data_IF_171282044955
#
_entry.id   IF_171282044955
#
_cell.length_a   1.000
_cell.length_b   1.000
_cell.length_c   1.000
_cell.angle_alpha   90.00
_cell.angle_beta   90.00
_cell.angle_gamma   90.00
#
_symmetry.space_group_name_H-M   'P 1'
#
loop_
_entity.id
_entity.type
_entity.pdbx_description
1 polymer ?
#
# COMPACT_ATOMS: atom_id res chain seq x y z
N UNK A 1 16.28 -24.75 1.07
CA UNK A 1 15.91 -24.39 -0.12
C UNK A 1 15.34 -22.68 -0.12
N UNK A 2 15.86 -22.51 -1.12
CA UNK A 2 15.38 -20.78 -1.68
C UNK A 2 14.25 -20.60 -1.76
N UNK A 3 13.29 -19.20 -1.52
CA UNK A 3 12.04 -19.25 -1.78
C UNK A 3 12.49 -18.55 -3.25
N UNK A 4 11.29 -18.60 -4.01
CA UNK A 4 11.14 -18.69 -5.55
C UNK A 4 10.44 -17.59 -5.59
N UNK A 5 11.11 -16.30 -6.58
CA UNK A 5 11.16 -15.01 -6.49
C UNK A 5 9.89 -15.54 -7.90
N UNK A 6 9.04 -14.36 -7.01
CA UNK A 6 7.54 -14.06 -8.27
C UNK A 6 7.24 -12.92 -8.62
N UNK A 7 6.88 -12.11 -10.05
CA UNK A 7 6.68 -11.10 -10.17
C UNK A 7 5.40 -10.84 -10.57
N UNK A 8 4.40 -10.18 -10.40
CA UNK A 8 3.07 -9.89 -10.73
C UNK A 8 2.71 -8.98 -10.69
N UNK A 9 1.83 -8.49 -12.09
CA UNK A 9 1.38 -6.84 -12.05
C UNK A 9 -0.37 -7.19 -12.34
N UNK A 10 -0.45 -5.80 -12.47
CA UNK A 10 -2.02 -5.76 -12.86
C UNK A 10 -2.45 -4.44 -11.98
N UNK A 11 -3.99 -3.94 -12.11
CA UNK A 11 -4.57 -2.71 -11.89
C UNK A 11 -4.93 -2.71 -10.24
N UNK A 12 -5.64 -1.61 -10.12
CA UNK A 12 -6.21 -1.42 -9.07
C UNK A 12 -6.77 -0.41 -8.47
N UNK A 13 -8.22 -0.44 -8.01
CA UNK A 13 -9.12 0.99 -7.88
C UNK A 13 -9.19 0.91 -6.47
N UNK A 14 -8.78 2.76 -6.19
CA UNK A 14 -8.63 3.12 -4.80
C UNK A 14 -9.83 4.40 -4.12
N UNK A 15 -10.27 4.07 -2.82
CA UNK A 15 -11.18 4.97 -2.65
C UNK A 15 -10.43 5.53 -1.54
N UNK A 16 -10.34 7.04 -1.10
CA UNK A 16 -9.84 6.98 0.56
C UNK A 16 -10.73 8.10 0.51
N UNK A 17 -11.05 8.08 1.61
CA UNK A 17 -12.32 8.96 2.83
C UNK A 17 -11.50 10.15 3.73
N UNK A 18 -11.59 11.04 3.63
CA UNK A 18 -10.91 12.02 5.05
C UNK A 18 -11.50 11.88 6.12
N UNK A 19 -10.92 11.70 7.20
CA UNK A 19 -11.50 11.38 8.73
C UNK A 19 -10.80 13.24 9.41
N UNK A 20 -11.85 13.48 10.23
CA UNK A 20 -11.50 14.29 11.01
C UNK A 20 -10.52 13.78 12.24
N UNK A 21 -9.34 14.52 12.48
CA UNK A 21 -8.09 14.32 13.40
C UNK A 21 -8.89 14.44 15.06
N UNK A 22 -8.45 13.87 15.45
CA UNK A 22 -8.77 13.46 16.88
C UNK A 22 -8.21 14.68 17.42
N UNK A 23 -8.80 15.38 18.79
CA UNK A 23 -8.67 16.06 19.27
C UNK A 23 -7.25 16.28 19.59
N UNK A 24 -6.58 14.96 20.56
CA UNK A 24 -5.27 15.31 20.79
C UNK A 24 -4.45 15.38 19.75
N UNK A 25 -4.78 15.33 18.92
CA UNK A 25 -3.61 15.54 17.13
C UNK A 25 -4.19 17.03 16.65
N UNK A 26 -4.93 17.33 16.50
CA UNK A 26 -5.76 18.55 15.73
C UNK A 26 -4.39 19.23 15.30
N UNK A 27 -3.86 19.88 16.49
CA UNK A 27 -3.33 20.69 16.07
C UNK A 27 -1.24 20.74 15.22
N UNK A 28 -1.79 19.54 15.13
CA UNK A 28 -0.42 19.10 14.50
C UNK A 28 -0.09 18.85 12.74
N UNK A 29 -1.51 19.29 12.56
CA UNK A 29 -2.15 19.55 11.15
C UNK A 29 -1.56 18.77 10.18
N UNK A 30 -2.09 17.47 10.78
CA UNK A 30 -1.52 16.20 10.08
C UNK A 30 -3.15 15.59 8.99
N UNK A 31 -2.90 15.14 7.81
CA UNK A 31 -4.02 14.81 6.91
C UNK A 31 -4.38 13.22 7.58
N UNK A 32 -5.32 12.69 7.84
CA UNK A 32 -6.12 11.63 8.07
C UNK A 32 -7.05 10.89 7.27
N UNK A 33 -6.59 10.02 6.78
CA UNK A 33 -7.82 8.75 5.42
C UNK A 33 -7.93 7.41 5.65
N UNK A 34 -8.93 7.07 5.84
CA UNK A 34 -9.12 5.33 5.17
C UNK A 34 -9.08 5.18 3.65
N UNK A 35 -8.60 4.48 3.64
CA UNK A 35 -8.30 3.97 2.02
C UNK A 35 -8.91 2.57 2.10
N UNK A 36 -9.27 2.12 0.56
CA UNK A 36 -10.29 0.74 0.45
C UNK A 36 -9.45 0.15 -0.75
N UNK A 37 -9.18 -0.52 -1.18
CA UNK A 37 -8.46 -1.07 -2.54
C UNK A 37 -9.18 -2.26 -3.15
N UNK A 38 -9.43 -2.03 -4.07
CA UNK A 38 -9.76 -3.48 -5.22
C UNK A 38 -8.78 -3.89 -6.50
N UNK A 39 -7.85 -5.14 -5.75
CA UNK A 39 -6.96 -5.25 -6.64
C UNK A 39 -7.27 -6.41 -7.72
N UNK A 40 -7.04 -6.21 -9.38
CA UNK A 40 -7.66 -6.74 -10.38
C UNK A 40 -5.94 -7.68 -11.09
N UNK A 41 -6.11 -8.91 -11.19
CA UNK A 41 -5.07 -9.43 -11.80
C UNK A 41 -4.75 -10.89 -11.39
N UNK A 42 -3.38 -11.05 -11.16
CA UNK A 42 -2.83 -12.29 -10.43
C UNK A 42 -2.91 -11.82 -8.90
N UNK A 43 -2.80 -11.09 -8.42
CA UNK A 43 -3.46 -10.53 -6.79
C UNK A 43 -4.76 -10.19 -6.76
N UNK A 44 -5.80 -10.81 -6.39
CA UNK A 44 -7.32 -10.53 -6.80
C UNK A 44 -7.43 -10.62 -5.52
N UNK A 45 -7.99 -8.95 -5.08
CA UNK A 45 -8.21 -8.77 -3.53
C UNK A 45 -8.49 -7.48 -3.30
N UNK A 46 -8.75 -7.64 -1.93
CA UNK A 46 -9.49 -5.99 -1.26
C UNK A 46 -8.61 -5.42 -0.42
N UNK A 47 -8.55 -4.37 0.17
CA UNK A 47 -7.69 -3.68 1.21
C UNK A 47 -8.33 -2.74 1.74
N UNK A 48 -8.54 -2.89 3.16
CA UNK A 48 -8.66 -1.80 4.09
C UNK A 48 -7.24 -1.28 5.09
N UNK A 49 -7.25 0.10 4.88
CA UNK A 49 -6.12 0.59 5.73
C UNK A 49 -6.52 2.02 5.97
N UNK A 50 -5.22 3.21 6.78
CA UNK A 50 -5.32 4.29 7.18
C UNK A 50 -4.04 4.84 6.76
N UNK A 51 -4.06 5.99 6.26
CA UNK A 51 -2.74 6.73 5.63
C UNK A 51 -3.09 8.40 7.14
N UNK A 52 -1.55 8.54 7.30
CA UNK A 52 -1.60 9.82 7.64
C UNK A 52 -0.54 10.66 6.46
N UNK A 53 -0.88 11.91 6.44
CA UNK A 53 0.10 13.01 5.90
C UNK A 53 0.34 14.03 6.11
N UNK A 54 1.44 14.45 5.70
CA UNK A 54 1.82 15.88 5.81
C UNK A 54 1.78 16.90 4.70
N UNK A 55 1.05 18.28 4.50
CA UNK A 55 1.01 19.03 3.24
C UNK A 55 2.38 20.18 4.09
N UNK A 56 3.13 20.40 3.39
CA UNK A 56 3.80 22.02 3.33
C UNK A 56 3.61 22.99 3.01
N UNK A 57 4.50 23.69 3.47
CA UNK A 57 3.31 25.56 2.17
C UNK A 57 4.91 25.21 1.03
N UNK A 58 5.43 24.15 1.11
CA UNK A 58 6.05 24.59 -0.47
C UNK A 58 5.21 23.40 -0.94
N UNK A 59 4.99 23.81 -2.35
CA UNK A 59 4.10 23.60 -3.37
C UNK A 59 4.99 21.94 -3.62
N UNK A 60 4.22 20.53 -4.18
CA UNK A 60 4.97 19.50 -4.20
C UNK A 60 5.66 19.09 -3.06
N UNK A 61 5.81 19.32 -2.09
CA UNK A 61 6.57 19.02 -0.65
C UNK A 61 5.74 18.32 0.05
N UNK A 62 5.12 17.03 0.43
CA UNK A 62 4.08 16.22 1.34
C UNK A 62 5.06 15.12 1.56
N UNK A 63 4.39 14.48 3.12
CA UNK A 63 5.30 13.00 3.15
C UNK A 63 3.82 12.31 4.09
N UNK A 64 3.84 10.79 3.57
CA UNK A 64 2.67 10.00 4.37
C UNK A 64 3.08 8.80 4.29
N UNK A 65 2.65 7.90 5.53
CA UNK A 65 2.88 6.68 5.99
C UNK A 65 0.62 6.21 5.87
N UNK A 66 1.86 4.72 5.19
CA UNK A 66 -0.01 3.97 5.38
C UNK A 66 0.05 2.69 5.57
N UNK A 67 -0.81 1.91 6.24
CA UNK A 67 -0.74 0.43 6.26
C UNK A 67 -2.63 0.21 5.81
N UNK A 68 -2.11 -0.93 5.11
CA UNK A 68 -3.42 -1.60 4.60
C UNK A 68 -3.12 -3.12 5.05
N UNK A 69 -4.34 -3.88 5.22
CA UNK A 69 -4.40 -5.30 5.13
C UNK A 69 -5.41 -5.53 3.91
N UNK A 70 -4.70 -6.09 3.37
CA UNK A 70 -5.21 -7.24 2.22
C UNK A 70 -5.62 -8.53 1.60
N UNK A 71 -6.54 -8.64 1.69
CA UNK A 71 -7.23 -10.69 1.81
C UNK A 71 -7.43 -10.64 0.43
N UNK A 72 -7.17 -11.55 0.33
CA UNK A 72 -8.07 -12.16 -0.88
C UNK A 72 -6.79 -13.34 -1.54
N UNK A 73 -6.71 -13.42 -3.03
CA UNK A 73 -6.03 -14.83 -3.14
C UNK A 73 -4.50 -13.88 -4.06
N UNK A 74 -3.51 -14.79 -4.08
CA UNK A 74 -2.08 -14.42 -5.07
C UNK A 74 -1.75 -15.15 -5.96
N UNK A 75 -1.55 -15.42 -7.13
CA UNK A 75 -1.36 -16.48 -7.77
C UNK A 75 -2.76 -17.55 -7.22
N UNK A 76 -3.85 -17.78 -7.24
CA UNK A 76 -4.42 -19.05 -6.54
C UNK A 76 -4.52 -19.31 -5.06
N UNK A 77 -3.63 -18.34 -4.12
CA UNK A 77 -3.10 -18.90 -2.83
C UNK A 77 -3.87 -17.90 -1.79
N UNK A 78 -4.95 -18.69 -1.39
CA UNK A 78 -6.04 -17.69 -0.08
C UNK A 78 -4.90 -17.21 0.81
N UNK A 79 -5.50 -15.76 1.39
CA UNK A 79 -4.82 -15.53 2.51
C UNK A 79 -4.91 -14.10 2.62
N UNK A 80 -4.27 -13.37 3.65
CA UNK A 80 -4.50 -12.26 3.84
C UNK A 80 -2.52 -11.86 4.07
N UNK A 81 -1.82 -10.40 4.11
CA UNK A 81 -1.07 -9.81 4.28
C UNK A 81 -1.61 -8.22 4.81
N UNK A 82 -0.30 -7.33 5.17
CA UNK A 82 -0.49 -6.35 5.71
C UNK A 82 0.85 -5.79 4.47
N UNK A 83 0.46 -4.02 4.07
CA UNK A 83 1.87 -3.66 3.23
C UNK A 83 1.68 -2.25 3.64
N UNK A 84 3.07 -1.81 4.52
CA UNK A 84 3.06 -1.01 4.75
C UNK A 84 3.63 0.44 3.68
N UNK A 85 3.09 1.57 3.81
CA UNK A 85 3.99 2.65 2.90
C UNK A 85 4.21 3.93 3.17
N UNK A 86 5.56 4.18 2.57
CA UNK A 86 6.30 5.29 3.45
C UNK A 86 6.10 6.09 1.90
N UNK A 87 5.82 7.11 1.66
CA UNK A 87 6.21 8.07 0.39
C UNK A 87 6.18 9.61 1.39
N UNK A 88 7.26 9.76 0.15
CA UNK A 88 7.90 11.30 0.18
C UNK A 88 7.92 11.98 -1.08
N UNK A 89 7.11 13.34 -1.51
CA UNK A 89 7.60 14.03 -2.33
C UNK A 89 8.23 15.20 -2.36
N UNK A 90 9.74 15.37 -2.44
CA UNK A 90 10.04 16.93 -2.55
C UNK A 90 10.25 17.59 -4.10
N UNK A 91 9.65 18.58 -3.79
CA UNK A 91 9.32 19.47 -5.32
C UNK A 91 9.15 19.00 -6.40
N UNK A 92 8.15 17.86 -6.37
CA UNK A 92 7.56 17.19 -7.52
C UNK A 92 7.82 15.79 -7.25
N UNK A 93 9.10 15.42 -7.06
CA UNK A 93 9.87 14.06 -7.12
C UNK A 93 9.55 13.36 -5.83
N UNK A 94 9.04 12.27 -6.23
CA UNK A 94 8.56 11.18 -5.51
C UNK A 94 9.59 10.44 -4.95
N UNK A 95 9.60 9.77 -4.04
CA UNK A 95 9.68 8.67 -3.31
C UNK A 95 9.34 7.61 -2.84
N UNK A 96 9.07 6.26 -2.89
CA UNK A 96 7.54 5.80 -2.42
C UNK A 96 8.10 4.39 -2.13
N UNK A 97 8.26 3.70 -1.28
CA UNK A 97 8.12 2.52 -0.40
C UNK A 97 6.90 1.40 0.12
N UNK A 98 6.60 0.41 -0.53
CA UNK A 98 5.62 -0.37 -0.56
C UNK A 98 5.99 -1.57 -0.16
N UNK A 99 5.85 -1.87 0.97
CA UNK A 99 6.52 -3.51 1.68
C UNK A 99 5.21 -4.23 1.96
N UNK A 100 5.51 -5.75 2.01
CA UNK A 100 5.08 -6.37 2.92
C UNK A 100 5.93 -6.66 4.67
N UNK A 101 4.45 -6.41 5.23
CA UNK A 101 5.37 -6.18 6.90
C UNK A 101 6.04 -7.77 7.17
N UNK A 102 7.00 -7.87 7.57
CA UNK A 102 7.13 -9.38 7.77
C UNK A 102 6.53 -10.36 9.12
N UNK A 103 6.23 -11.71 8.65
CA UNK A 103 5.17 -12.45 9.54
C UNK A 103 3.87 -11.95 9.00
N UNK A 104 3.20 -11.28 8.48
CA UNK A 104 1.72 -10.77 8.02
C UNK A 104 1.22 -11.44 7.53
N UNK A 105 1.65 -12.26 6.60
CA UNK A 105 1.04 -13.66 5.61
C UNK A 105 0.17 -14.33 6.72
N UNK A 106 -1.18 -14.74 5.98
CA UNK A 106 -1.71 -15.87 7.07
C UNK A 106 -2.35 -17.21 5.84
N UNK A 107 -2.55 -17.99 6.32
CA UNK A 107 -3.49 -19.48 5.34
C UNK A 107 -2.17 -19.57 4.40
N UNK A 108 -2.66 -19.36 3.38
CA UNK A 108 -1.35 -20.20 2.45
C UNK A 108 -0.61 -18.97 1.64
N UNK A 109 -0.35 -17.89 2.10
CA UNK A 109 0.52 -16.27 2.52
C UNK A 109 1.24 -16.69 3.80
N UNK A 110 1.17 -17.13 4.15
CA UNK A 110 2.33 -17.42 5.32
C UNK A 110 3.68 -17.36 5.19
N UNK A 111 4.57 -16.60 5.85
CA UNK A 111 6.11 -16.41 5.08
C UNK A 111 6.39 -15.39 3.90
N UNK A 112 5.18 -14.59 3.75
CA UNK A 112 5.08 -14.00 2.65
C UNK A 112 6.15 -12.63 2.92
N UNK A 113 7.07 -12.52 1.98
CA UNK A 113 7.87 -11.20 1.59
C UNK A 113 7.63 -10.33 0.16
N UNK A 114 8.04 -9.62 0.10
CA UNK A 114 8.20 -8.80 -0.81
C UNK A 114 8.08 -7.00 -0.83
N UNK A 115 8.03 -6.50 -2.57
CA UNK A 115 8.19 -5.37 -2.26
C UNK A 115 7.03 -5.01 -3.55
N UNK A 116 6.12 -3.85 -3.63
CA UNK A 116 5.34 -3.49 -4.34
C UNK A 116 5.70 -2.17 -4.90
N UNK A 117 5.42 -2.14 -5.99
CA UNK A 117 5.41 -0.81 -7.33
C UNK A 117 3.98 0.01 -7.31
N UNK A 118 3.64 1.18 -7.22
CA UNK A 118 2.54 1.98 -7.60
C UNK A 118 2.64 2.67 -8.68
N UNK A 119 1.81 2.51 -9.83
CA UNK A 119 1.67 3.79 -10.76
C UNK A 119 0.55 4.61 -10.61
N UNK A 120 0.46 5.73 -11.09
CA UNK A 120 -0.58 6.88 -11.52
C UNK A 120 -0.23 7.24 -12.90
N UNK A 121 -0.99 6.39 -14.24
CA UNK A 121 -1.19 7.00 -15.48
C UNK A 121 -2.48 7.09 -16.31
N UNK A 122 -2.45 8.68 -16.32
CA UNK A 122 -3.70 9.10 -16.22
C UNK A 122 -4.93 8.67 -15.80
N UNK A 123 -5.19 8.83 -14.74
CA UNK A 123 -5.58 8.68 -13.27
C UNK A 123 -6.11 7.07 -12.80
N UNK A 124 -5.21 6.04 -13.94
CA UNK A 124 -5.47 4.74 -13.84
C UNK A 124 -3.64 4.22 -12.68
N UNK A 125 -4.34 3.55 -11.61
CA UNK A 125 -3.69 3.13 -10.89
C UNK A 125 -3.17 1.42 -11.30
N UNK A 126 -2.09 1.12 -11.00
CA UNK A 126 -0.99 0.02 -11.47
C UNK A 126 -0.47 0.00 -10.68
N UNK A 127 -0.20 -1.66 -10.49
CA UNK A 127 0.58 -2.29 -9.06
C UNK A 127 1.87 -3.18 -9.99
N UNK A 128 3.23 -3.26 -9.68
CA UNK A 128 3.70 -4.38 -9.91
C UNK A 128 4.33 -4.72 -8.55
N UNK A 129 4.29 -6.56 -8.26
CA UNK A 129 4.57 -6.95 -6.94
C UNK A 129 5.28 -7.74 -6.98
N UNK A 130 6.93 -7.67 -6.64
CA UNK A 130 7.80 -8.38 -6.48
C UNK A 130 7.75 -9.65 -5.18
N UNK A 131 7.67 -10.79 -4.70
CA UNK A 131 7.30 -11.54 -3.77
C UNK A 131 8.06 -12.73 -3.83
N UNK A 132 8.34 -13.28 -2.36
CA UNK A 132 8.87 -14.97 -2.21
C UNK A 132 8.10 -15.22 -1.04
N UNK A 133 8.19 -16.62 -1.36
CA UNK A 133 6.71 -17.46 -0.82
C UNK A 133 7.41 -18.66 0.10
N UNK A 134 7.76 -18.73 1.04
CA UNK A 134 8.37 -20.02 1.27
C UNK A 134 7.38 -21.16 1.30
#
# INVERSE_FOLDING_TARGET
MQPQQNHVAGNFDVKLTPQAPTPAIESAKLGRQTLGKTFYGDLNATSLGEMLAAMTEVKGSAGYVAIERVTGTLLGKKGSFVLVHTGVMNRGTPQLTVQVVPDSGTEELTGLTGQMDIKVVEGKHSYTFDFALK
#
